data_IF_404152338799
#
_entry.id   IF_404152338799
#
_cell.length_a   1.000
_cell.length_b   1.000
_cell.length_c   1.000
_cell.angle_alpha   90.00
_cell.angle_beta   90.00
_cell.angle_gamma   90.00
#
_symmetry.space_group_name_H-M   'P 1'
#
loop_
_entity.id
_entity.type
_entity.pdbx_description
1 polymer ?
#
# COMPACT_ATOMS: atom_id res chain seq x y z
N UNK A 1 -1.73 -1.42 6.29
CA UNK A 1 -2.92 -0.72 6.43
C UNK A 1 -3.99 -1.16 6.12
N UNK A 2 -5.13 -1.22 6.60
CA UNK A 2 -6.55 -2.35 6.11
C UNK A 2 -7.35 -1.09 5.54
N UNK A 3 -7.80 -1.06 4.46
CA UNK A 3 -9.30 -1.02 3.86
C UNK A 3 -10.49 -1.38 3.48
N UNK A 4 -11.52 -1.09 3.35
CA UNK A 4 -13.00 -1.51 3.27
C UNK A 4 -13.51 -0.93 2.32
N UNK A 5 -14.04 -1.35 1.61
CA UNK A 5 -15.26 -1.55 0.38
C UNK A 5 -16.39 -2.76 0.30
N UNK A 6 -17.75 -2.12 -0.47
CA UNK A 6 -18.75 -2.86 0.04
C UNK A 6 -19.45 -2.94 -1.89
N UNK A 7 -19.47 -4.13 -2.52
CA UNK A 7 -19.79 -4.24 -3.61
C UNK A 7 -21.12 -5.15 -3.72
N UNK A 8 -21.76 -4.35 -4.90
CA UNK A 8 -23.39 -5.33 -5.28
C UNK A 8 -23.04 -6.60 -6.01
N UNK A 9 -24.08 -7.18 -6.23
CA UNK A 9 -23.90 -8.53 -6.73
C UNK A 9 -23.39 -8.17 -8.19
N UNK A 10 -23.67 -6.79 -9.19
CA UNK A 10 -22.57 -6.88 -10.43
C UNK A 10 -21.67 -6.41 -10.41
N UNK A 11 -21.10 -6.22 -9.55
CA UNK A 11 -19.68 -6.04 -9.48
C UNK A 11 -18.61 -6.93 -8.36
N UNK A 12 -19.22 -7.73 -7.57
CA UNK A 12 -18.58 -8.86 -7.16
C UNK A 12 -17.77 -10.04 -7.53
N UNK A 13 -18.46 -10.51 -9.02
CA UNK A 13 -17.24 -11.34 -9.52
C UNK A 13 -16.41 -10.69 -10.16
N UNK A 14 -15.91 -9.49 -10.20
CA UNK A 14 -15.00 -8.53 -11.59
C UNK A 14 -13.93 -8.54 -9.72
N UNK A 15 -14.39 -8.27 -8.58
CA UNK A 15 -13.62 -8.48 -7.41
C UNK A 15 -13.02 -9.66 -7.20
N UNK A 16 -14.22 -10.70 -7.15
CA UNK A 16 -13.46 -12.03 -7.34
C UNK A 16 -12.49 -12.22 -8.19
N UNK A 17 -12.67 -12.02 -9.29
CA UNK A 17 -11.67 -11.94 -10.14
C UNK A 17 -10.30 -11.76 -10.51
N UNK A 18 -10.42 -10.43 -9.54
CA UNK A 18 -9.27 -9.85 -9.44
C UNK A 18 -8.54 -10.62 -8.52
N UNK A 19 -9.19 -10.84 -6.73
CA UNK A 19 -8.37 -11.36 -6.04
C UNK A 19 -8.02 -12.85 -6.68
N UNK A 20 -8.50 -13.60 -7.44
CA UNK A 20 -8.35 -14.90 -7.76
C UNK A 20 -7.21 -14.48 -8.90
N UNK A 21 -6.72 -13.70 -9.73
CA UNK A 21 -6.03 -13.83 -10.89
C UNK A 21 -6.80 -14.37 -11.86
N UNK A 22 -7.62 -14.41 -12.29
CA UNK A 22 -8.08 -15.24 -13.45
C UNK A 22 -9.03 -14.33 -14.57
N UNK A 23 -8.94 -12.84 -14.49
CA UNK A 23 -8.78 -12.58 -15.97
C UNK A 23 -7.53 -12.66 -16.70
N UNK A 24 -7.69 -12.59 -18.11
CA UNK A 24 -6.65 -12.18 -18.69
C UNK A 24 -5.77 -10.94 -18.93
N UNK A 25 -6.77 -10.12 -18.82
CA UNK A 25 -5.77 -8.21 -18.99
C UNK A 25 -6.45 -8.01 -17.60
N UNK A 26 -5.69 -6.79 -17.13
CA UNK A 26 -6.21 -5.75 -16.33
C UNK A 26 -6.08 -4.49 -16.64
N UNK A 27 -6.82 -3.57 -15.78
CA UNK A 27 -7.01 -2.07 -16.10
C UNK A 27 -5.29 -1.69 -15.89
N UNK A 28 -5.20 -2.46 -14.27
CA UNK A 28 -3.67 -1.67 -13.43
C UNK A 28 -2.89 -2.37 -14.49
N UNK A 29 -2.00 -1.70 -14.84
CA UNK A 29 -0.72 -1.83 -15.82
C UNK A 29 0.32 -2.12 -14.84
N UNK A 30 0.16 -2.25 -13.25
CA UNK A 30 1.20 -2.51 -12.46
C UNK A 30 0.86 -3.45 -11.87
N UNK A 31 0.25 -4.71 -12.46
CA UNK A 31 -0.34 -6.30 -12.52
C UNK A 31 0.69 -6.89 -13.47
N UNK A 32 2.15 -7.82 -13.08
CA UNK A 32 2.99 -8.38 -13.38
C UNK A 32 2.41 -9.73 -13.56
N UNK A 33 1.73 -10.23 -14.82
CA UNK A 33 1.18 -11.71 -14.94
C UNK A 33 2.48 -12.61 -15.08
N UNK A 34 3.30 -11.68 -15.34
CA UNK A 34 4.68 -13.20 -15.17
C UNK A 34 5.23 -13.52 -13.68
N UNK A 35 4.86 -12.43 -12.86
CA UNK A 35 5.00 -12.53 -11.14
C UNK A 35 4.24 -13.51 -10.61
N UNK A 36 2.49 -13.55 -11.37
CA UNK A 36 1.35 -13.96 -10.56
C UNK A 36 1.37 -15.74 -10.16
N UNK A 37 2.62 -16.28 -10.59
CA UNK A 37 3.04 -17.59 -9.89
C UNK A 37 3.38 -17.25 -8.26
N UNK A 38 3.82 -16.07 -7.93
CA UNK A 38 4.44 -15.75 -6.92
C UNK A 38 3.39 -15.23 -5.52
N UNK A 39 2.42 -15.20 -6.34
CA UNK A 39 0.90 -14.75 -5.72
C UNK A 39 0.64 -15.97 -4.83
N UNK A 40 -0.24 -15.70 -3.42
CA UNK A 40 -0.69 -17.16 -2.86
C UNK A 40 -2.39 -17.31 -2.51
N UNK A 41 -3.02 -17.63 -3.14
CA UNK A 41 -4.64 -17.90 -2.90
C UNK A 41 -5.36 -18.77 -1.89
N UNK A 42 -5.60 -18.25 -1.31
CA UNK A 42 -6.39 -18.96 -0.19
C UNK A 42 -7.97 -18.70 -0.06
N UNK A 43 -8.54 -20.11 -0.24
CA UNK A 43 -10.26 -20.23 -0.57
C UNK A 43 -10.61 -19.78 -1.60
N UNK A 44 -9.81 -21.28 -3.03
CA UNK A 44 -10.56 -21.09 -4.09
C UNK A 44 -11.60 -21.32 -4.62
N UNK A 45 -12.89 -21.38 -3.78
CA UNK A 45 -14.17 -21.56 -4.32
C UNK A 45 -14.69 -20.48 -5.14
N UNK A 46 -14.14 -19.28 -4.76
CA UNK A 46 -14.31 -18.06 -5.63
C UNK A 46 -16.14 -17.87 -5.68
N UNK A 47 -16.22 -17.39 -7.22
CA UNK A 47 -17.50 -16.97 -7.39
C UNK A 47 -18.74 -18.33 -7.16
N UNK A 48 -18.04 -19.67 -7.00
CA UNK A 48 -18.94 -20.92 -7.14
C UNK A 48 -19.35 -20.98 -5.44
N UNK A 49 -18.32 -20.58 -4.81
CA UNK A 49 -18.68 -20.21 -3.62
C UNK A 49 -19.43 -18.88 -2.81
N UNK A 50 -19.48 -17.86 -3.29
CA UNK A 50 -19.93 -16.35 -3.16
C UNK A 50 -21.25 -16.96 -3.76
N UNK A 51 -21.92 -17.59 -4.88
CA UNK A 51 -23.29 -18.27 -5.14
C UNK A 51 -24.10 -19.12 -4.42
N UNK A 52 -23.18 -19.83 -4.11
CA UNK A 52 -23.59 -21.15 -3.11
C UNK A 52 -24.01 -20.71 -1.90
N UNK A 53 -22.63 -19.67 -1.06
CA UNK A 53 -23.10 -18.80 0.20
C UNK A 53 -24.62 -18.26 0.06
N UNK A 54 -24.70 -17.50 -0.97
CA UNK A 54 -25.75 -16.50 -0.90
C UNK A 54 -27.18 -17.48 -1.33
N UNK A 55 -27.01 -18.58 -1.57
CA UNK A 55 -27.94 -19.52 -1.59
C UNK A 55 -28.79 -19.65 -0.31
N UNK A 56 -27.77 -19.84 0.73
CA UNK A 56 -27.92 -20.50 1.64
C UNK A 56 -28.77 -19.14 2.76
N UNK A 57 -28.32 -18.15 2.68
CA UNK A 57 -28.66 -16.90 3.28
C UNK A 57 -29.55 -16.14 3.05
N UNK A 58 -30.32 -15.63 3.94
CA UNK A 58 -31.75 -14.93 3.02
C UNK A 58 -30.98 -13.53 2.62
N UNK A 59 -31.27 -12.96 1.77
CA UNK A 59 -31.07 -11.74 0.65
C UNK A 59 -31.97 -11.40 0.16
N UNK A 60 -31.76 -10.06 0.41
CA UNK A 60 -32.47 -8.78 -0.27
C UNK A 60 -32.68 -8.95 -2.05
N UNK A 61 -34.17 -9.37 -2.49
CA UNK A 61 -34.03 -8.71 -3.90
C UNK A 61 -34.25 -7.55 -4.27
N UNK A 62 -32.85 -6.74 -4.24
CA UNK A 62 -32.98 -5.24 -4.81
C UNK A 62 -31.26 -5.17 -5.34
N UNK A 63 -31.22 -4.35 -6.03
CA UNK A 63 -29.95 -3.77 -7.35
C UNK A 63 -29.11 -3.49 -6.63
N UNK A 64 -29.16 -2.96 -5.27
CA UNK A 64 -28.69 -1.84 -4.56
C UNK A 64 -28.12 -2.47 -3.31
N UNK A 65 -28.30 -3.89 -3.15
CA UNK A 65 -27.90 -4.89 -2.00
C UNK A 65 -26.34 -5.15 -2.04
N UNK A 66 -25.80 -4.66 -1.37
CA UNK A 66 -24.22 -4.38 -0.48
C UNK A 66 -24.09 -6.49 -0.29
N UNK A 67 -23.63 -7.11 -1.24
CA UNK A 67 -23.27 -8.46 -1.67
C UNK A 67 -22.17 -9.17 -1.48
N UNK A 68 -21.15 -8.43 -1.41
CA UNK A 68 -19.91 -8.50 -0.52
C UNK A 68 -19.06 -7.28 -0.42
N UNK A 69 -18.57 -7.77 0.84
CA UNK A 69 -17.28 -6.89 0.79
C UNK A 69 -16.30 -6.97 0.66
N UNK A 70 -15.06 -6.49 0.32
CA UNK A 70 -13.84 -6.45 -0.06
C UNK A 70 -12.92 -5.61 1.06
N UNK A 71 -11.67 -6.22 1.60
CA UNK A 71 -10.54 -5.71 2.72
C UNK A 71 -9.48 -5.69 2.20
N UNK A 72 -8.81 -4.98 2.11
CA UNK A 72 -7.21 -4.76 1.79
C UNK A 72 -6.47 -4.83 2.95
N UNK A 73 -5.22 -5.54 3.36
CA UNK A 73 -4.60 -5.17 4.03
C UNK A 73 -2.98 -5.07 3.65
N UNK A 74 -2.59 -4.06 3.66
CA UNK A 74 -0.75 -3.70 3.03
C UNK A 74 0.02 -4.23 4.27
N UNK A 75 1.08 -5.08 4.12
CA UNK A 75 2.33 -5.38 4.94
C UNK A 75 2.87 -3.87 5.10
N UNK A 76 3.03 -3.40 6.08
CA UNK A 76 3.07 -1.92 6.37
C UNK A 76 5.06 -2.11 5.72
N UNK A 77 5.82 -1.09 5.43
CA UNK A 77 7.02 -0.46 4.47
C UNK A 77 8.10 -0.90 5.58
N UNK A 78 7.70 -0.73 7.06
CA UNK A 78 8.43 -0.94 8.18
C UNK A 78 8.73 -2.70 8.17
N UNK A 79 8.13 -3.67 7.49
CA UNK A 79 7.96 -5.04 7.87
C UNK A 79 9.06 -5.43 6.03
N UNK A 80 9.38 -4.28 5.08
CA UNK A 80 9.90 -4.45 4.18
C UNK A 80 10.74 -5.55 4.16
N UNK A 81 11.79 -5.20 4.81
CA UNK A 81 13.19 -6.19 5.06
C UNK A 81 12.81 -7.68 5.10
N UNK A 82 11.70 -7.76 5.75
CA UNK A 82 11.43 -9.22 5.71
C UNK A 82 11.51 -10.11 4.59
N UNK A 83 11.56 -11.89 4.41
CA UNK A 83 11.83 -12.39 3.26
C UNK A 83 10.86 -12.57 3.29
N UNK A 84 10.51 -12.96 2.11
CA UNK A 84 8.95 -13.49 1.46
C UNK A 84 8.50 -14.12 2.47
N UNK A 85 8.97 -15.08 2.44
CA UNK A 85 8.09 -16.44 3.01
C UNK A 85 7.46 -15.87 4.91
N UNK A 86 8.35 -14.86 5.71
CA UNK A 86 8.23 -14.24 6.75
C UNK A 86 6.85 -12.89 6.44
N UNK A 87 6.70 -12.42 5.87
CA UNK A 87 5.79 -11.65 4.85
C UNK A 87 4.91 -11.84 4.67
N UNK A 88 4.78 -13.50 3.92
CA UNK A 88 3.75 -14.17 3.56
C UNK A 88 2.83 -14.80 4.57
N UNK A 89 3.78 -14.71 5.61
CA UNK A 89 2.88 -15.53 7.23
C UNK A 89 2.35 -14.31 7.80
N UNK A 90 3.22 -13.32 7.86
CA UNK A 90 2.60 -11.87 8.06
C UNK A 90 0.69 -11.78 7.51
N UNK A 91 0.83 -11.86 6.40
CA UNK A 91 0.07 -11.66 5.52
C UNK A 91 -1.26 -12.74 5.79
N UNK A 92 -0.87 -13.52 6.06
CA UNK A 92 -1.55 -15.30 6.51
C UNK A 92 -2.24 -14.70 7.52
N UNK A 93 -1.41 -13.93 8.84
CA UNK A 93 -2.04 -13.93 9.96
C UNK A 93 -3.19 -12.88 10.24
N UNK A 94 -3.39 -11.66 8.70
CA UNK A 94 -4.08 -10.76 8.37
C UNK A 94 -5.23 -11.25 7.99
N UNK A 95 -5.04 -12.22 7.01
CA UNK A 95 -6.41 -13.01 6.33
C UNK A 95 -6.79 -13.95 7.45
N UNK A 96 -6.38 -14.58 8.27
CA UNK A 96 -6.60 -15.52 9.41
C UNK A 96 -7.70 -14.58 10.54
N UNK A 97 -7.21 -13.29 10.83
CA UNK A 97 -7.97 -12.21 11.55
C UNK A 97 -9.15 -11.72 11.00
N UNK A 98 -9.08 -11.42 9.38
CA UNK A 98 -10.33 -11.32 8.72
C UNK A 98 -11.65 -12.50 8.84
N UNK A 99 -10.84 -13.75 8.46
CA UNK A 99 -11.74 -14.74 8.68
C UNK A 99 -12.20 -14.72 9.87
N UNK A 100 -11.91 -14.67 11.33
CA UNK A 100 -12.58 -14.82 12.55
C UNK A 100 -13.42 -14.09 12.70
N UNK A 101 -13.12 -12.90 12.08
CA UNK A 101 -13.55 -11.21 12.59
C UNK A 101 -14.74 -11.85 11.58
N UNK A 102 -14.99 -11.77 10.51
CA UNK A 102 -15.97 -11.89 9.42
C UNK A 102 -16.84 -13.42 9.49
N UNK A 103 -16.18 -14.11 9.84
CA UNK A 103 -17.12 -15.84 9.62
C UNK A 103 -16.29 -16.31 8.57
N UNK A 104 -15.60 -17.34 9.27
CA UNK A 104 -15.26 -18.64 7.47
C UNK A 104 -16.09 -18.66 6.80
N UNK A 105 -16.99 -19.55 7.45
CA UNK A 105 -18.21 -19.75 5.97
C UNK A 105 -18.45 -18.26 5.31
N UNK A 106 -18.30 -16.91 4.89
CA UNK A 106 -18.59 -16.66 4.67
C UNK A 106 -17.29 -15.78 3.85
N UNK A 107 -15.95 -16.82 3.64
CA UNK A 107 -15.47 -16.20 3.29
C UNK A 107 -15.24 -16.63 1.51
N UNK A 108 -15.45 -15.47 0.38
CA UNK A 108 -15.46 -15.85 -0.52
C UNK A 108 -14.12 -16.49 -1.51
N UNK A 109 -13.30 -15.43 -1.66
CA UNK A 109 -12.19 -15.18 -2.09
C UNK A 109 -10.89 -14.64 -1.24
N UNK A 110 -9.64 -15.34 -0.67
CA UNK A 110 -8.54 -14.80 -0.37
C UNK A 110 -7.14 -14.73 -0.70
N UNK A 111 -6.29 -13.33 -1.11
CA UNK A 111 -5.09 -14.04 -2.14
C UNK A 111 -3.93 -12.53 -1.37
N UNK A 112 -2.70 -13.25 -1.51
CA UNK A 112 -1.63 -12.56 -1.26
C UNK A 112 -1.31 -11.83 -2.59
N UNK A 113 -0.94 -10.90 -3.33
CA UNK A 113 -0.31 -9.97 -3.88
C UNK A 113 1.12 -10.01 -3.91
N UNK A 114 1.68 -10.64 -4.71
CA UNK A 114 3.42 -10.28 -4.90
C UNK A 114 3.53 -9.37 -5.93
N UNK A 115 2.63 -9.78 -7.28
CA UNK A 115 3.11 -8.82 -8.81
C UNK A 115 2.45 -7.91 -8.81
N UNK A 116 2.24 -6.72 -8.07
CA UNK A 116 1.89 -5.62 -8.44
C UNK A 116 3.24 -4.49 -8.29
N UNK A 117 3.69 -4.33 -9.08
CA UNK A 117 4.27 -3.14 -9.40
C UNK A 117 5.26 -2.02 -8.40
N UNK A 118 5.70 -1.53 -7.99
CA UNK A 118 6.16 -0.24 -7.00
C UNK A 118 5.01 -0.56 -5.54
N UNK A 119 4.26 -1.69 -5.43
CA UNK A 119 3.29 -1.83 -4.57
C UNK A 119 3.92 -2.59 -3.69
N UNK A 120 3.16 -2.57 -2.15
CA UNK A 120 3.81 -3.24 -1.21
C UNK A 120 2.94 -4.95 -1.25
N UNK A 121 3.97 -5.58 -0.62
CA UNK A 121 2.63 -6.87 -0.82
C UNK A 121 1.66 -6.74 0.25
N UNK A 122 0.45 -7.24 -0.47
CA UNK A 122 -0.87 -7.35 0.33
C UNK A 122 -1.94 -8.21 0.26
N UNK A 123 -2.58 -8.52 1.25
CA UNK A 123 -3.50 -9.35 1.25
C UNK A 123 -5.09 -8.84 0.89
N UNK A 124 -5.88 -9.18 -0.47
CA UNK A 124 -7.32 -9.28 -0.52
C UNK A 124 -7.64 -10.49 0.27
N UNK A 125 -9.09 -9.72 0.93
CA UNK A 125 -10.15 -10.95 1.36
C UNK A 125 -11.67 -10.49 1.29
N UNK A 126 -12.18 -11.30 0.56
CA UNK A 126 -13.33 -10.94 0.43
C UNK A 126 -14.48 -11.84 0.87
N UNK A 127 -15.57 -11.47 1.12
CA UNK A 127 -16.52 -12.15 2.16
C UNK A 127 -18.03 -11.51 2.21
N UNK A 128 -19.39 -11.95 2.19
CA UNK A 128 -20.45 -11.92 2.21
C UNK A 128 -20.59 -11.37 3.82
N UNK A 129 -21.47 -10.13 3.39
CA UNK A 129 -21.61 -9.96 5.17
C UNK A 129 -23.11 -10.08 5.70
N UNK A 130 -22.50 -11.35 6.18
CA UNK A 130 -24.14 -12.17 7.01
C UNK A 130 -24.37 -11.76 8.37
N UNK A 131 -25.67 -11.61 8.64
CA UNK A 131 -25.69 -11.27 10.02
C UNK A 131 -26.86 -11.95 10.65
N UNK A 132 -26.86 -12.47 11.98
CA UNK A 132 -27.98 -13.31 12.70
C UNK A 132 -29.87 -12.37 12.78
N UNK A 133 -30.81 -12.66 12.13
CA UNK A 133 -31.66 -12.05 12.13
C UNK A 133 -32.82 -13.47 12.39
N UNK A 134 -33.77 -12.58 13.63
CA UNK A 134 -34.70 -12.90 14.39
C UNK A 134 -35.44 -13.75 13.72
N UNK A 135 -36.06 -13.47 12.60
CA UNK A 135 -37.10 -13.93 11.28
C UNK A 135 -36.50 -14.51 10.24
N UNK A 136 -35.57 -14.13 10.00
CA UNK A 136 -34.99 -14.75 8.59
C UNK A 136 -33.52 -15.38 8.77
N UNK A 137 -33.18 -15.83 9.88
CA UNK A 137 -31.92 -16.65 10.17
C UNK A 137 -30.86 -15.61 9.73
N UNK A 138 -29.85 -16.46 9.32
CA UNK A 138 -28.69 -15.74 8.51
C UNK A 138 -29.36 -15.00 7.38
N UNK A 139 -28.50 -13.63 7.66
CA UNK A 139 -29.42 -12.27 6.41
C UNK A 139 -27.97 -11.72 6.00
N UNK A 140 -27.76 -11.26 4.63
CA UNK A 140 -26.71 -10.41 3.77
C UNK A 140 -26.93 -9.35 3.96
N UNK A 141 -26.31 -8.42 5.29
CA UNK A 141 -26.29 -6.96 5.58
C UNK A 141 -25.13 -6.10 5.90
N UNK A 142 -24.59 -5.52 4.95
CA UNK A 142 -23.62 -5.12 4.75
C UNK A 142 -23.28 -3.94 5.58
N UNK A 143 -24.78 -2.93 6.35
CA UNK A 143 -24.70 -1.93 6.97
C UNK A 143 -24.56 -2.08 8.12
N UNK A 144 -25.48 -3.78 8.44
CA UNK A 144 -25.03 -4.31 10.18
C UNK A 144 -24.22 -4.51 10.47
N UNK A 145 -23.45 -5.22 9.46
CA UNK A 145 -22.11 -5.91 9.79
C UNK A 145 -20.87 -5.04 10.22
N UNK A 146 -20.87 -4.50 8.63
CA UNK A 146 -19.52 -3.25 8.42
C UNK A 146 -20.22 -1.89 8.72
N UNK A 147 -20.54 -1.87 9.53
CA UNK A 147 -20.99 -0.35 10.82
C UNK A 147 -20.21 0.27 10.97
N UNK A 148 -20.53 1.55 11.69
CA UNK A 148 -18.96 2.22 12.19
C UNK A 148 -18.27 1.94 13.44
N UNK A 149 -18.77 1.23 14.31
CA UNK A 149 -18.50 0.44 15.34
C UNK A 149 -17.50 -0.55 14.41
N UNK A 150 -17.38 -1.00 13.54
CA UNK A 150 -16.48 -2.18 12.93
C UNK A 150 -15.70 -1.63 12.68
N UNK A 151 -15.36 -0.12 11.48
CA UNK A 151 -14.47 0.25 11.08
C UNK A 151 -13.58 0.85 11.66
N UNK A 152 -14.77 1.29 13.02
CA UNK A 152 -13.58 2.28 13.96
C UNK A 152 -12.75 1.36 14.98
N UNK A 153 -12.81 -0.17 15.05
CA UNK A 153 -12.36 -0.89 15.69
C UNK A 153 -11.05 -2.00 14.98
N UNK A 154 -11.30 -1.61 13.80
CA UNK A 154 -10.66 -2.99 13.08
C UNK A 154 -8.87 -2.62 12.72
N UNK A 155 -8.66 -1.40 12.59
CA UNK A 155 -7.23 -1.62 13.09
C UNK A 155 -6.47 -1.29 14.35
N UNK A 156 -7.35 -1.53 15.35
CA UNK A 156 -6.93 -1.71 16.93
C UNK A 156 -6.69 -2.91 17.28
N UNK A 157 -7.86 -3.64 16.62
CA UNK A 157 -8.11 -5.00 16.77
C UNK A 157 -7.27 -5.57 16.33
N UNK A 158 -6.70 -5.14 14.96
CA UNK A 158 -6.07 -5.83 13.85
C UNK A 158 -4.56 -5.91 14.52
N UNK A 159 -4.30 -4.82 15.27
CA UNK A 159 -2.72 -4.32 15.86
C UNK A 159 -2.88 -5.31 17.14
N UNK A 160 -3.82 -5.45 17.89
CA UNK A 160 -3.98 -6.07 19.54
C UNK A 160 -3.23 -8.01 18.65
N UNK A 161 -4.06 -8.39 17.82
CA UNK A 161 -4.39 -9.83 17.10
C UNK A 161 -2.62 -9.90 16.43
N UNK A 162 -2.20 -8.87 15.94
CA UNK A 162 -0.66 -8.79 15.10
C UNK A 162 0.22 -9.06 16.53
N UNK A 163 0.32 -8.04 17.58
CA UNK A 163 1.05 -8.06 18.83
C UNK A 163 1.05 -9.25 19.48
N UNK A 164 -0.30 -9.98 19.32
CA UNK A 164 0.01 -11.29 19.95
C UNK A 164 0.63 -12.64 19.62
N UNK A 165 0.45 -12.12 18.47
CA UNK A 165 0.89 -13.44 17.38
C UNK A 165 2.49 -13.36 17.10
N UNK A 166 3.41 -12.03 17.30
CA UNK A 166 4.52 -11.66 16.67
C UNK A 166 5.40 -11.00 17.73
N UNK A 167 4.61 -10.32 18.51
CA UNK A 167 4.79 -9.78 19.93
C UNK A 167 4.55 -8.23 19.04
N UNK A 168 5.22 -7.26 19.93
CA UNK A 168 5.23 -6.09 19.94
C UNK A 168 7.17 -5.74 18.92
N UNK A 169 6.79 -4.84 17.85
CA UNK A 169 6.26 -3.71 17.37
C UNK A 169 5.63 -4.23 16.10
N UNK A 170 5.23 -5.15 15.88
CA UNK A 170 4.59 -5.89 14.33
C UNK A 170 3.46 -5.58 14.14
N UNK A 171 2.57 -5.32 15.43
CA UNK A 171 1.12 -4.88 14.99
C UNK A 171 0.92 -3.56 15.08
N UNK A 172 1.88 -2.57 15.66
CA UNK A 172 2.03 -1.44 15.88
C UNK A 172 2.01 -0.62 14.65
N UNK A 173 2.95 -0.96 13.83
CA UNK A 173 3.18 -0.47 12.39
C UNK A 173 1.82 -1.00 11.49
N UNK A 174 0.70 -1.94 12.06
CA UNK A 174 -0.59 -1.48 11.10
C UNK A 174 -1.25 -0.67 11.65
N UNK A 175 -0.80 0.02 12.59
CA UNK A 175 -1.68 0.92 13.36
C UNK A 175 -1.20 2.64 13.61
N UNK A 176 -1.14 3.23 11.99
CA UNK A 176 -0.44 4.45 12.09
C UNK A 176 -1.65 5.63 12.08
N UNK A 177 -2.55 5.56 12.44
CA UNK A 177 -3.87 6.55 12.61
C UNK A 177 -3.79 7.25 11.54
N UNK A 178 -3.19 7.19 10.21
CA UNK A 178 -3.43 7.88 8.83
C UNK A 178 -4.49 7.81 8.58
N UNK A 179 -5.73 6.93 8.33
CA UNK A 179 -6.81 7.23 8.08
C UNK A 179 -7.71 8.08 8.74
N UNK A 180 -7.75 8.76 10.34
CA UNK A 180 -8.10 9.74 10.68
C UNK A 180 -7.16 10.99 10.10
N UNK A 181 -6.10 10.85 10.14
CA UNK A 181 -5.07 12.18 9.90
C UNK A 181 -6.24 12.47 8.46
N UNK A 182 -6.46 11.51 7.52
CA UNK A 182 -7.15 12.33 6.53
C UNK A 182 -8.23 12.30 6.26
N UNK A 183 -8.58 11.96 7.08
CA UNK A 183 -10.58 11.48 7.38
C UNK A 183 -11.14 10.68 6.64
N UNK A 184 -10.69 9.89 5.33
CA UNK A 184 -10.99 9.12 4.95
C UNK A 184 -10.09 8.08 4.38
N UNK A 185 -10.23 7.36 3.72
CA UNK A 185 -9.66 6.40 2.47
C UNK A 185 -9.06 6.64 1.47
N UNK A 186 -8.07 7.03 0.80
CA UNK A 186 -7.55 7.14 -0.36
C UNK A 186 -7.71 5.91 -1.38
N UNK A 187 -7.86 6.44 -2.72
CA UNK A 187 -7.42 5.47 -3.83
C UNK A 187 -6.14 5.09 -4.04
N UNK A 188 -6.36 3.93 -4.84
CA UNK A 188 -5.24 3.77 -5.10
C UNK A 188 -4.23 4.74 -5.62
N UNK A 189 -4.92 4.92 -6.82
CA UNK A 189 -4.68 6.62 -7.97
C UNK A 189 -3.58 7.68 -6.89
N UNK A 190 -4.79 8.73 -5.55
CA UNK A 190 -3.87 9.19 -4.86
C UNK A 190 -3.33 8.88 -4.45
N UNK A 191 -3.29 7.57 -3.68
CA UNK A 191 -1.54 6.99 -3.22
C UNK A 191 -0.72 7.32 -4.29
N UNK A 192 -0.79 6.83 -5.45
CA UNK A 192 0.27 6.72 -6.48
C UNK A 192 1.07 8.55 -6.78
N UNK A 193 0.03 9.11 -6.83
CA UNK A 193 0.09 10.78 -6.69
C UNK A 193 0.46 10.78 -5.86
N UNK A 194 0.71 10.78 -4.23
CA UNK A 194 1.10 11.30 -3.29
C UNK A 194 2.73 10.70 -3.27
N UNK A 195 2.81 9.47 -3.39
CA UNK A 195 4.00 8.61 -3.46
C UNK A 195 5.35 9.56 -4.37
N UNK A 196 4.04 9.97 -5.86
CA UNK A 196 5.23 10.80 -6.53
C UNK A 196 5.58 12.25 -6.02
N UNK A 197 4.32 12.62 -5.62
CA UNK A 197 4.70 13.83 -4.92
C UNK A 197 5.96 14.07 -3.85
N UNK A 198 5.67 12.77 -3.14
CA UNK A 198 6.88 12.80 -2.02
C UNK A 198 8.16 12.65 -2.20
N UNK A 199 8.79 11.75 -3.75
CA UNK A 199 9.28 11.25 -3.85
C UNK A 199 10.15 12.69 -4.89
N UNK A 200 9.21 13.54 -5.32
CA UNK A 200 9.57 14.18 -6.04
C UNK A 200 10.17 15.84 -4.99
N UNK A 201 9.58 15.91 -3.86
CA UNK A 201 10.25 16.59 -2.88
C UNK A 201 11.39 15.93 -2.17
N UNK A 202 11.62 15.15 -1.96
CA UNK A 202 12.59 14.58 -1.46
C UNK A 202 14.14 14.57 -2.59
N UNK A 203 13.77 14.54 -4.12
CA UNK A 203 14.83 14.67 -5.30
C UNK A 203 15.12 16.50 -5.29
N UNK A 204 14.22 16.96 -4.66
CA UNK A 204 14.04 18.62 -4.75
C UNK A 204 14.83 19.11 -3.36
N UNK A 205 14.82 18.22 -2.19
CA UNK A 205 15.48 18.49 -1.37
C UNK A 205 17.03 18.62 -1.77
N UNK A 206 17.08 17.12 -1.88
CA UNK A 206 18.38 16.78 -2.85
C UNK A 206 19.27 17.58 -3.38
N UNK A 207 18.89 18.01 -4.33
CA UNK A 207 19.28 19.11 -5.96
C UNK A 207 19.62 20.36 -5.12
N UNK A 208 18.98 20.61 -4.20
CA UNK A 208 19.37 22.10 -3.27
C UNK A 208 20.40 21.82 -2.76
N UNK A 209 20.45 20.73 -1.74
CA UNK A 209 22.15 20.59 -1.33
C UNK A 209 22.94 20.26 -1.75
N UNK A 210 23.21 19.91 -3.16
CA UNK A 210 23.81 19.87 -4.29
C UNK A 210 24.26 21.19 -4.83
N UNK A 211 23.00 21.75 -4.94
CA UNK A 211 23.32 23.31 -5.12
C UNK A 211 24.39 24.38 -4.30
N UNK A 212 23.88 24.24 -3.69
CA UNK A 212 24.59 24.28 -1.98
C UNK A 212 25.91 24.43 -2.28
N UNK A 213 26.25 22.98 -2.36
CA UNK A 213 27.48 22.51 -2.55
C UNK A 213 28.25 23.13 -3.36
N UNK A 214 27.76 22.92 -4.59
CA UNK A 214 28.78 23.31 -5.94
C UNK A 214 28.71 25.01 -6.06
N UNK A 215 27.40 25.63 -5.29
CA UNK A 215 28.11 26.94 -4.90
C UNK A 215 28.89 27.61 -4.38
N UNK A 216 29.45 26.97 -3.25
CA UNK A 216 30.77 27.14 -2.55
C UNK A 216 31.43 26.55 -3.21
N UNK A 217 32.03 25.98 -3.80
CA UNK A 217 32.45 24.78 -4.39
C UNK A 217 33.28 26.26 -6.06
N UNK A 218 32.20 26.68 -6.44
CA UNK A 218 32.39 27.70 -7.31
C UNK A 218 33.40 28.81 -6.41
N UNK A 219 32.55 29.35 -5.48
CA UNK A 219 33.55 31.17 -4.43
C UNK A 219 34.81 30.32 -4.25
N UNK A 220 35.00 28.81 -3.88
CA UNK A 220 36.58 28.59 -3.79
C UNK A 220 37.42 28.46 -4.63
N UNK A 221 36.92 28.41 -5.96
CA UNK A 221 37.56 28.27 -7.48
C UNK A 221 37.95 29.87 -7.86
N UNK A 222 36.27 30.55 -7.62
CA UNK A 222 36.94 31.85 -8.14
C UNK A 222 38.08 33.12 -7.03
N UNK A 223 37.86 32.05 -5.62
CA UNK A 223 39.33 32.70 -5.22
C UNK A 223 40.56 32.66 -4.95
N UNK A 224 40.78 30.92 -5.57
CA UNK A 224 41.65 30.57 -6.02
C UNK A 224 41.61 31.50 -7.57
N UNK A 225 41.46 31.69 -8.23
CA UNK A 225 41.73 32.19 -9.94
C UNK A 225 42.23 33.34 -9.46
N UNK A 226 41.61 34.46 -8.71
CA UNK A 226 42.32 35.62 -8.24
C UNK A 226 43.67 35.38 -7.70
N UNK A 227 43.86 34.58 -6.97
CA UNK A 227 44.95 34.56 -5.81
C UNK A 227 46.19 33.88 -7.13
N UNK A 228 45.79 33.48 -7.98
CA UNK A 228 46.26 32.94 -9.57
C UNK A 228 47.25 34.49 -9.98
N UNK A 229 45.73 35.13 -10.49
CA UNK A 229 45.94 35.74 -11.23
C UNK A 229 46.79 37.09 -11.15
N UNK A 230 46.55 37.76 -9.50
CA UNK A 230 48.00 38.63 -8.96
C UNK A 230 49.17 37.51 -8.48
N UNK A 231 49.24 36.56 -8.36
CA UNK A 231 50.80 35.57 -8.57
C UNK A 231 51.20 35.59 -9.61
N UNK A 232 50.38 35.77 -11.31
CA UNK A 232 50.81 35.95 -12.57
C UNK A 232 51.73 37.34 -12.64
N UNK A 233 50.46 38.30 -12.60
CA UNK A 233 50.82 39.82 -12.67
C UNK A 233 52.14 40.41 -12.00
N UNK A 234 52.49 40.02 -10.71
CA UNK A 234 53.79 39.93 -9.83
C UNK A 234 54.95 39.18 -10.95
N UNK A 235 55.04 38.23 -11.16
CA UNK A 235 56.06 37.87 -11.79
C UNK A 235 56.13 38.63 -13.16
N UNK A 236 54.97 38.70 -14.25
CA UNK A 236 54.99 39.35 -15.26
C UNK A 236 55.84 41.19 -15.29
N UNK A 237 55.57 41.46 -13.67
CA UNK A 237 56.11 43.02 -13.95
C UNK A 237 57.74 42.46 -13.64
N UNK A 238 58.27 41.67 -12.52
CA UNK A 238 59.44 41.34 -12.38
C UNK A 238 60.23 40.70 -13.88
N UNK A 239 59.63 40.30 -15.34
CA UNK A 239 60.12 39.91 -15.71
C UNK A 239 60.36 41.41 -17.07
N UNK A 240 59.57 42.05 -16.69
CA UNK A 240 59.48 43.35 -17.35
C UNK A 240 60.13 44.20 -17.14
N UNK A 241 60.72 43.76 -15.90
CA UNK A 241 62.04 45.05 -14.96
C UNK A 241 63.16 44.64 -15.70
N UNK A 242 63.35 42.53 -15.38
CA UNK A 242 64.99 42.38 -15.62
C UNK A 242 64.98 43.14 -17.37
N UNK A 243 64.79 43.23 -18.48
CA UNK A 243 64.55 43.01 -19.72
C UNK A 243 65.27 44.58 -19.80
N UNK A 244 65.17 45.75 -18.76
CA UNK A 244 65.79 47.02 -18.97
C UNK A 244 66.90 47.43 -18.51
N UNK A 245 67.80 46.32 -17.80
CA UNK A 245 68.72 46.63 -17.13
C UNK A 245 70.19 46.10 -17.85
N UNK A 246 70.00 46.00 -19.50
CA UNK A 246 71.25 45.79 -20.95
C UNK A 246 71.81 47.18 -21.38
#
# INVERSE_FOLDING_TARGET
MASIEKYTRTNANKVIRHIMRLNETYQNEDIDLSRSTENVIFNTGGYETYKKRLGEVWCQNRKDVNTLVGTVVTLPKQLGYLSKPNQEMILKHAALFLQDRYGEANTVACGIHFDEKGEVPHVHYAFIPVVQDERRGEKVSAKELVNRKDLQTLHRDLRDYMNDKFGEPVGDYFYTGITKRNGRNLTVDEIKQLDELHTLQERVRDLELEREILEAKVEELEDQLKEYEEEYEVKNERNRDFEWEF
#
